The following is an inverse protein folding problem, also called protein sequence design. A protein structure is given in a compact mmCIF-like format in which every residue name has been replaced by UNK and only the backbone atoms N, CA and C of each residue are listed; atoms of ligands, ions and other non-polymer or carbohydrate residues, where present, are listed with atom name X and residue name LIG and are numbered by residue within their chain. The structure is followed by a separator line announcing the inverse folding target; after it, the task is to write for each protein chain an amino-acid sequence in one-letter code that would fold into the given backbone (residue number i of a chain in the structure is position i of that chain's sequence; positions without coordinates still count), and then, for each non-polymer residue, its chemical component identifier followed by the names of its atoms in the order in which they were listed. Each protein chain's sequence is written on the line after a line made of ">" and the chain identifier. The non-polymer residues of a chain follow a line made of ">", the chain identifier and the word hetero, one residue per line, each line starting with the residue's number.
data_IF_523631824164
#
_entry.id   IF_523631824164
#
_cell.length_a   1.000
_cell.length_b   1.000
_cell.length_c   1.000
_cell.angle_alpha   90.00
_cell.angle_beta   90.00
_cell.angle_gamma   90.00
#
_symmetry.space_group_name_H-M   'P 1'
#
loop_
_entity.id
_entity.type
_entity.pdbx_description
1 polymer ?
#
# COMPACT_ATOMS: atom_id res chain seq x y z
N UNK A 1 -79.69 50.79 23.24
CA UNK A 1 -79.24 50.33 21.82
C UNK A 1 -77.98 51.15 21.54
N UNK A 2 -77.47 50.25 20.65
CA UNK A 2 -77.36 48.83 20.33
C UNK A 2 -75.79 48.64 20.40
N UNK A 3 -75.39 47.57 20.85
CA UNK A 3 -74.38 46.52 20.76
C UNK A 3 -73.31 46.68 20.20
N UNK A 4 -72.24 46.87 20.85
CA UNK A 4 -70.67 46.56 20.29
C UNK A 4 -70.35 45.17 19.37
N UNK A 5 -69.60 45.34 18.18
CA UNK A 5 -68.91 44.13 17.70
C UNK A 5 -67.52 43.62 18.41
N UNK A 6 -67.64 42.28 18.68
CA UNK A 6 -66.36 41.52 19.59
C UNK A 6 -65.35 41.74 18.27
N UNK A 7 -64.60 41.76 18.23
CA UNK A 7 -63.00 41.76 17.92
C UNK A 7 -62.45 40.30 18.23
N UNK A 8 -62.48 39.98 17.17
CA UNK A 8 -61.79 37.82 17.21
C UNK A 8 -60.53 38.08 16.71
N UNK A 9 -59.35 38.34 17.82
CA UNK A 9 -58.27 37.96 17.50
C UNK A 9 -57.76 36.41 17.73
N UNK A 10 -57.27 36.24 16.03
CA UNK A 10 -57.01 34.52 15.53
C UNK A 10 -55.37 34.79 16.17
N UNK A 11 -55.12 33.87 16.83
CA UNK A 11 -53.61 33.66 17.27
C UNK A 11 -53.16 32.63 16.18
N UNK A 12 -52.24 33.10 15.59
CA UNK A 12 -51.96 32.48 14.43
C UNK A 12 -50.61 31.53 15.02
N UNK A 13 -50.48 30.38 15.76
CA UNK A 13 -49.47 29.51 16.56
C UNK A 13 -48.25 29.60 15.00
N UNK A 14 -47.36 29.93 14.86
CA UNK A 14 -46.25 29.56 13.86
C UNK A 14 -45.36 28.39 14.33
N UNK A 15 -45.46 27.31 14.02
CA UNK A 15 -44.83 25.86 14.62
C UNK A 15 -43.44 25.73 13.58
N UNK A 16 -42.51 26.23 13.90
CA UNK A 16 -41.29 26.52 13.33
C UNK A 16 -40.68 25.26 13.35
N UNK A 17 -40.61 23.85 12.67
CA UNK A 17 -40.12 22.69 12.44
C UNK A 17 -38.50 23.26 11.94
N UNK A 18 -37.95 23.12 13.04
CA UNK A 18 -36.24 23.04 12.93
C UNK A 18 -35.75 21.47 12.14
N UNK A 19 -35.57 21.79 10.95
CA UNK A 19 -34.99 20.53 9.88
C UNK A 19 -34.00 19.93 11.03
N UNK A 20 -33.77 19.79 11.99
CA UNK A 20 -32.07 19.51 12.67
C UNK A 20 -31.60 18.41 10.96
N UNK A 21 -30.71 19.23 10.30
CA UNK A 21 -29.71 18.75 9.71
C UNK A 21 -28.76 17.42 10.15
N UNK A 22 -29.21 16.44 10.21
CA UNK A 22 -27.69 15.10 10.26
C UNK A 22 -26.82 15.19 9.51
N UNK A 23 -25.80 15.42 9.81
CA UNK A 23 -24.54 15.37 8.65
C UNK A 23 -24.69 13.79 8.59
N UNK A 24 -24.52 13.68 7.30
CA UNK A 24 -24.27 12.22 6.59
C UNK A 24 -22.93 11.80 6.69
N UNK A 25 -22.75 10.69 7.82
CA UNK A 25 -21.32 10.26 7.96
C UNK A 25 -21.06 9.87 6.81
N UNK A 26 -20.23 10.67 5.88
CA UNK A 26 -19.68 9.68 4.18
C UNK A 26 -18.55 8.69 5.24
N UNK A 27 -19.03 7.70 4.81
CA UNK A 27 -18.73 5.94 4.98
C UNK A 27 -17.06 6.46 4.19
N UNK A 28 -15.85 6.95 5.17
CA UNK A 28 -14.25 6.63 4.46
C UNK A 28 -14.20 5.60 4.22
N UNK A 29 -14.09 4.89 2.65
CA UNK A 29 -13.54 3.73 2.16
C UNK A 29 -12.46 3.36 2.87
N UNK A 30 -12.37 2.34 3.29
CA UNK A 30 -11.07 1.74 4.09
C UNK A 30 -9.86 1.75 3.06
N UNK A 31 -8.85 2.71 3.60
CA UNK A 31 -7.59 2.47 2.30
C UNK A 31 -7.65 1.19 1.47
N UNK A 32 -6.85 1.11 0.56
CA UNK A 32 -7.07 -0.20 0.21
C UNK A 32 -5.55 -1.18 0.84
N UNK A 33 -5.21 -2.05 1.62
CA UNK A 33 -4.64 -3.08 1.74
C UNK A 33 -3.98 -3.24 0.59
N UNK A 34 -2.35 -3.53 -0.08
CA UNK A 34 -1.66 -3.65 -1.27
C UNK A 34 -0.41 -4.67 -0.85
N UNK A 35 -0.05 -4.44 0.37
CA UNK A 35 0.87 -5.66 0.89
C UNK A 35 0.68 -5.81 2.75
N UNK A 36 0.48 -6.47 2.59
CA UNK A 36 0.91 -7.28 4.55
C UNK A 36 1.93 -7.87 4.68
N UNK A 37 2.69 -7.41 5.88
CA UNK A 37 3.79 -8.12 6.22
C UNK A 37 3.39 -9.11 7.94
N UNK A 38 3.98 -9.95 7.99
CA UNK A 38 3.78 -11.13 9.00
C UNK A 38 4.42 -12.05 9.30
N UNK A 39 4.51 -12.74 10.67
CA UNK A 39 5.38 -13.28 10.87
C UNK A 39 6.24 -12.86 12.11
N UNK A 40 7.61 -13.14 12.10
CA UNK A 40 8.30 -12.42 13.24
C UNK A 40 8.70 -11.20 12.97
N UNK A 41 7.59 -10.70 13.36
CA UNK A 41 7.75 -8.69 13.59
C UNK A 41 7.41 -8.17 15.16
N UNK A 42 7.78 -7.22 14.79
CA UNK A 42 7.23 -6.54 16.40
C UNK A 42 6.65 -5.57 16.45
N UNK A 43 6.19 -4.69 15.03
CA UNK A 43 5.21 -3.37 15.02
C UNK A 43 3.98 -4.43 13.95
N UNK A 44 2.91 -3.94 14.49
CA UNK A 44 1.61 -4.36 14.02
C UNK A 44 0.61 -3.17 13.92
N UNK A 45 -0.04 -3.05 12.91
CA UNK A 45 -1.30 -2.19 12.77
C UNK A 45 -2.66 -2.68 12.21
N UNK A 46 -2.37 -3.82 12.33
CA UNK A 46 -3.87 -4.98 12.41
C UNK A 46 -3.08 -5.99 13.04
N UNK A 47 -4.53 -7.19 13.70
CA UNK A 47 -4.46 -8.31 14.65
C UNK A 47 -3.08 -9.22 13.64
N UNK A 48 -1.82 -9.80 14.23
CA UNK A 48 -0.71 -10.09 14.20
C UNK A 48 -0.09 -9.61 12.80
N UNK A 49 0.04 -8.56 12.36
CA UNK A 49 0.51 -8.28 11.02
C UNK A 49 0.61 -6.38 10.65
N UNK A 50 1.26 -6.30 9.62
CA UNK A 50 1.44 -4.92 9.51
C UNK A 50 0.89 -4.94 8.13
N UNK A 51 -0.20 -3.71 7.85
CA UNK A 51 -0.33 -3.60 6.81
C UNK A 51 -0.13 -2.78 6.08
N UNK A 52 0.39 -2.55 4.70
CA UNK A 52 0.85 -0.86 4.36
C UNK A 52 -0.72 -1.08 2.99
N UNK A 53 -0.91 0.10 2.88
CA UNK A 53 -1.66 1.08 1.64
C UNK A 53 -0.57 1.64 0.74
N UNK A 54 -1.21 1.74 -0.15
CA UNK A 54 -0.09 2.40 -1.70
C UNK A 54 0.34 3.66 -0.90
N UNK A 55 -0.32 5.03 -0.30
CA UNK A 55 0.18 6.03 0.33
C UNK A 55 1.24 5.97 1.39
N UNK A 56 0.73 4.82 2.31
CA UNK A 56 2.19 4.55 3.23
C UNK A 56 3.60 3.99 2.78
N UNK A 57 3.33 3.03 1.81
CA UNK A 57 4.57 2.61 0.56
C UNK A 57 4.76 4.27 -0.02
N UNK A 58 4.16 4.86 -0.52
CA UNK A 58 4.65 6.60 -1.17
C UNK A 58 5.32 7.59 -0.17
N UNK A 59 5.02 7.26 1.57
CA UNK A 59 5.28 7.95 2.15
C UNK A 59 6.62 7.70 2.64
N UNK A 60 6.74 6.40 2.15
CA UNK A 60 8.23 6.14 2.86
C UNK A 60 9.48 6.58 1.68
N UNK A 61 10.91 6.22 2.20
CA UNK A 61 11.94 7.18 1.09
C UNK A 61 11.77 6.38 0.11
N UNK A 62 12.01 7.15 -0.92
CA UNK A 62 12.02 6.37 -2.10
C UNK A 62 13.21 6.46 -3.05
N UNK A 63 13.31 5.36 -3.91
CA UNK A 63 14.52 5.22 -4.40
C UNK A 63 14.07 4.69 -5.65
N UNK A 64 15.15 5.25 -6.58
CA UNK A 64 14.73 4.55 -8.75
C UNK A 64 16.27 4.24 -8.94
N UNK A 65 16.23 3.57 -9.79
CA UNK A 65 17.44 3.21 -10.88
C UNK A 65 16.76 2.35 -11.94
N UNK A 66 17.76 2.33 -13.05
CA UNK A 66 17.04 2.55 -14.54
C UNK A 66 18.26 0.50 -14.71
N UNK A 67 17.48 -0.46 -14.82
CA UNK A 67 18.41 -1.75 -14.93
C UNK A 67 17.63 -2.53 -16.20
N UNK A 68 18.05 -3.15 -16.76
CA UNK A 68 18.08 -4.74 -17.38
C UNK A 68 17.28 -5.66 -16.70
N UNK A 69 16.36 -6.29 -17.36
CA UNK A 69 15.36 -7.08 -16.49
C UNK A 69 15.53 -8.53 -17.45
N UNK A 70 15.23 -9.88 -17.05
CA UNK A 70 14.97 -10.94 -18.06
C UNK A 70 13.79 -10.68 -18.47
N UNK A 71 12.61 -10.01 -18.05
CA UNK A 71 11.25 -9.63 -18.65
C UNK A 71 11.11 -8.72 -19.23
N UNK A 72 11.93 -7.91 -19.72
CA UNK A 72 11.77 -6.27 -20.49
C UNK A 72 13.11 -6.88 -21.67
N UNK A 73 12.43 -6.30 -22.81
CA UNK A 73 13.94 -6.52 -23.29
C UNK A 73 14.48 -5.11 -23.51
N UNK A 74 13.88 -3.93 -23.02
CA UNK A 74 14.98 -2.98 -22.62
C UNK A 74 15.05 -2.36 -21.07
N UNK A 75 15.71 -1.53 -20.67
CA UNK A 75 15.90 -1.48 -19.60
C UNK A 75 14.83 -0.64 -19.18
N UNK A 76 14.53 -0.39 -17.65
CA UNK A 76 12.87 0.21 -16.91
C UNK A 76 13.54 0.93 -15.73
N UNK A 77 13.16 1.57 -15.28
CA UNK A 77 13.04 2.88 -14.43
C UNK A 77 12.01 1.95 -13.53
N UNK A 78 12.63 1.53 -12.22
CA UNK A 78 11.80 1.31 -11.07
C UNK A 78 11.69 2.32 -9.96
N UNK A 79 10.72 2.40 -9.31
CA UNK A 79 10.63 3.57 -8.10
C UNK A 79 10.04 3.11 -7.08
N UNK A 80 10.25 2.79 -5.79
CA UNK A 80 9.43 2.40 -4.39
C UNK A 80 10.33 2.58 -4.01
N UNK A 81 10.12 2.67 -2.27
CA UNK A 81 10.94 2.23 -1.04
C UNK A 81 11.94 1.30 -1.35
N UNK A 82 13.37 1.10 -0.77
CA UNK A 82 13.36 0.26 -0.41
C UNK A 82 13.24 -0.85 0.16
N UNK A 83 13.86 -2.06 -0.14
CA UNK A 83 12.90 -3.36 0.71
C UNK A 83 13.45 -3.21 2.42
N UNK A 84 14.20 -3.01 2.72
CA UNK A 84 15.07 -2.90 4.37
C UNK A 84 14.23 -1.67 4.59
N UNK A 85 13.60 -0.83 4.22
CA UNK A 85 12.47 0.10 4.80
C UNK A 85 11.49 -0.28 5.35
N UNK A 86 11.12 -0.97 4.34
CA UNK A 86 9.72 -1.40 4.37
C UNK A 86 9.72 -2.53 5.59
N UNK A 87 10.70 -3.75 5.53
CA UNK A 87 11.15 -4.77 6.90
C UNK A 87 10.87 -3.92 8.37
N UNK A 88 11.60 -2.48 8.08
CA UNK A 88 12.30 -1.87 9.08
C UNK A 88 10.61 -0.94 10.00
N UNK A 89 10.10 -1.16 8.88
CA UNK A 89 8.82 -0.04 9.22
C UNK A 89 7.63 -0.72 9.81
N UNK A 90 7.83 -2.06 9.13
CA UNK A 90 7.17 -3.56 10.27
C UNK A 90 7.99 -4.09 11.37
N UNK A 91 9.22 -4.00 11.64
CA UNK A 91 10.17 -4.32 12.72
C UNK A 91 10.24 -5.92 12.78
N UNK A 92 10.87 -5.84 11.31
CA UNK A 92 11.13 -7.45 11.33
C UNK A 92 12.22 -7.92 12.09
N UNK A 93 12.17 -9.01 12.64
CA UNK A 93 13.24 -9.88 13.62
C UNK A 93 13.78 -11.03 12.95
N UNK A 94 13.01 -11.43 12.08
CA UNK A 94 13.38 -12.88 11.32
C UNK A 94 14.56 -12.86 10.57
N UNK A 95 15.09 -13.83 9.46
CA UNK A 95 16.27 -14.04 8.54
C UNK A 95 15.76 -14.06 6.89
N UNK A 96 14.43 -14.86 7.23
CA UNK A 96 13.79 -15.02 5.66
C UNK A 96 12.53 -14.19 5.83
N UNK A 97 12.53 -14.10 4.12
CA UNK A 97 11.06 -13.86 3.34
C UNK A 97 10.80 -14.80 3.22
N UNK A 98 9.40 -15.07 2.99
CA UNK A 98 8.69 -15.90 2.09
C UNK A 98 7.50 -14.79 1.42
N UNK A 99 8.06 -13.86 -0.21
CA UNK A 99 7.53 -13.30 -0.68
C UNK A 99 5.95 -13.81 -1.33
N UNK A 100 5.13 -13.78 -1.35
CA UNK A 100 3.41 -14.72 -2.22
C UNK A 100 3.18 -12.92 -2.92
N UNK A 101 2.93 -14.17 -4.20
CA UNK A 101 2.23 -13.03 -5.15
C UNK A 101 0.12 -13.44 -5.41
N UNK A 102 -0.17 -12.54 -5.89
CA UNK A 102 -1.55 -12.76 -6.19
C UNK A 102 -1.89 -13.76 -6.77
N UNK A 103 -1.54 -14.62 -7.63
CA UNK A 103 -1.30 -16.25 -8.13
C UNK A 103 -0.51 -17.58 -7.13
N UNK A 104 -0.94 -16.48 -6.14
CA UNK A 104 0.12 -18.25 -4.65
C UNK A 104 1.49 -18.36 -5.19
N UNK A 105 1.98 -17.47 -6.01
CA UNK A 105 3.74 -17.87 -6.55
C UNK A 105 4.61 -17.46 -5.26
N UNK A 106 5.21 -18.47 -4.54
CA UNK A 106 5.80 -17.78 -3.39
C UNK A 106 7.30 -18.19 -3.59
N UNK A 107 8.27 -16.73 -3.77
CA UNK A 107 9.52 -16.36 -3.75
C UNK A 107 10.28 -16.74 -2.41
N UNK A 108 11.74 -16.97 -2.12
CA UNK A 108 12.11 -17.10 -0.83
C UNK A 108 13.42 -16.01 -0.92
N UNK A 109 13.56 -15.00 -0.27
CA UNK A 109 14.65 -14.21 -0.17
C UNK A 109 15.23 -14.23 1.31
N UNK A 110 16.90 -13.76 1.50
CA UNK A 110 16.80 -13.47 2.91
C UNK A 110 17.00 -12.27 3.27
N UNK A 111 16.85 -12.31 4.40
CA UNK A 111 16.32 -10.67 4.66
C UNK A 111 17.14 -9.62 4.89
N UNK A 112 18.42 -10.03 4.94
CA UNK A 112 19.58 -9.66 4.41
C UNK A 112 19.91 -8.77 2.79
N UNK A 113 19.28 -9.18 2.13
CA UNK A 113 19.50 -8.86 0.59
C UNK A 113 19.35 -7.62 0.64
N UNK A 114 18.20 -6.77 1.29
CA UNK A 114 17.53 -5.45 1.54
C UNK A 114 18.59 -4.85 2.17
N UNK A 115 20.03 -5.43 3.04
CA UNK A 115 20.78 -4.55 3.31
C UNK A 115 22.26 -4.58 2.24
N UNK A 116 22.32 -5.41 2.01
CA UNK A 116 23.55 -5.84 0.89
C UNK A 116 23.20 -5.37 -0.03
N UNK A 117 22.15 -4.85 -0.99
CA UNK A 117 21.88 -4.41 -2.04
C UNK A 117 20.27 -3.24 -1.93
N UNK A 118 20.70 -2.42 -2.60
CA UNK A 118 19.36 -1.24 -2.92
C UNK A 118 18.14 -2.14 -3.26
N UNK A 119 18.11 -2.39 -3.01
CA UNK A 119 16.16 -3.74 -3.27
C UNK A 119 15.43 -2.62 -3.55
N UNK A 120 14.84 -2.63 -4.17
CA UNK A 120 13.25 -1.83 -4.50
C UNK A 120 11.98 -2.60 -4.60
N UNK A 121 11.06 -1.96 -3.51
CA UNK A 121 9.83 -3.07 -3.76
C UNK A 121 9.11 -1.99 -4.60
N UNK A 122 9.01 -1.71 -5.59
CA UNK A 122 8.43 -1.02 -6.66
C UNK A 122 7.14 -1.14 -6.93
N UNK A 123 6.76 0.13 -6.90
CA UNK A 123 5.39 0.91 -7.21
C UNK A 123 4.76 0.99 -8.02
N UNK A 124 6.24 1.88 -8.99
CA UNK A 124 6.23 2.49 -10.27
C UNK A 124 7.40 1.78 -11.20
N UNK A 125 6.88 1.91 -12.41
CA UNK A 125 7.67 1.51 -13.49
C UNK A 125 7.63 2.92 -14.20
N UNK A 126 9.06 3.04 -14.50
CA UNK A 126 8.91 4.32 -15.85
C UNK A 126 8.03 5.23 -15.46
N UNK A 127 7.91 6.10 -13.95
CA UNK A 127 7.16 6.84 -13.80
C UNK A 127 5.85 6.77 -13.55
N UNK A 128 5.10 5.03 -14.05
CA UNK A 128 3.77 4.66 -14.01
C UNK A 128 3.42 3.74 -12.79
N UNK A 129 2.09 3.99 -12.68
CA UNK A 129 2.12 2.60 -11.02
C UNK A 129 1.91 1.47 -12.30
N UNK A 130 1.95 -0.06 -11.60
CA UNK A 130 2.43 -0.77 -12.59
C UNK A 130 1.00 -1.53 -12.72
N UNK A 131 -0.08 -1.70 -13.33
CA UNK A 131 -1.20 -2.96 -12.94
C UNK A 131 -0.92 -3.83 -13.27
N UNK A 132 -1.99 -4.86 -12.85
CA UNK A 132 -1.69 -5.92 -11.93
C UNK A 132 -1.14 -6.99 -13.22
N UNK A 133 -2.02 -7.13 -14.74
CA UNK A 133 -1.69 -7.53 -15.97
C UNK A 133 0.06 -7.13 -16.12
N UNK A 134 0.44 -5.87 -15.41
CA UNK A 134 2.04 -5.82 -15.66
C UNK A 134 2.69 -5.77 -14.67
N UNK A 135 2.87 -7.07 -13.98
CA UNK A 135 3.91 -7.28 -12.91
C UNK A 135 3.20 -6.31 -11.48
N UNK A 136 2.45 -5.57 -11.76
CA UNK A 136 1.92 -4.85 -10.27
C UNK A 136 0.91 -5.38 -9.48
N UNK A 137 0.40 -4.82 -8.18
CA UNK A 137 0.67 -3.23 -8.40
C UNK A 137 2.36 -3.39 -7.75
N UNK A 138 2.38 -4.44 -6.70
CA UNK A 138 4.22 -4.27 -6.44
C UNK A 138 5.45 -5.38 -6.78
N UNK A 139 6.32 -5.14 -6.96
CA UNK A 139 7.31 -5.99 -7.61
C UNK A 139 8.52 -5.60 -6.86
N UNK A 140 9.65 -6.77 -6.35
CA UNK A 140 11.10 -6.74 -5.88
C UNK A 140 11.41 -7.08 -6.66
N UNK A 141 12.50 -5.73 -7.01
CA UNK A 141 13.70 -5.27 -8.31
C UNK A 141 15.02 -5.10 -7.60
N UNK A 142 16.00 -5.99 -8.08
CA UNK A 142 17.21 -6.08 -7.81
C UNK A 142 17.96 -5.29 -8.34
N UNK A 143 19.16 -4.02 -8.49
CA UNK A 143 19.64 -3.22 -9.28
C UNK A 143 20.57 -4.26 -9.82
N UNK A 144 20.08 -5.16 -11.19
CA UNK A 144 20.46 -6.11 -11.98
C UNK A 144 21.98 -5.59 -12.69
N UNK A 145 22.04 -4.60 -13.06
CA UNK A 145 23.23 -3.91 -13.61
C UNK A 145 24.03 -3.16 -12.83
N UNK A 146 23.86 -3.45 -11.62
CA UNK A 146 24.89 -2.74 -10.81
C UNK A 146 25.92 -3.91 -10.32
N UNK A 147 25.88 -5.23 -10.60
CA UNK A 147 26.63 -6.00 -9.92
C UNK A 147 26.51 -7.18 -10.70
N UNK A 148 27.37 -7.99 -11.32
CA UNK A 148 27.23 -8.87 -12.36
C UNK A 148 26.34 -10.01 -11.40
N UNK A 149 27.19 -10.50 -9.97
CA UNK A 149 25.82 -11.55 -9.35
C UNK A 149 24.70 -11.39 -8.96
N UNK A 150 24.55 -10.47 -9.42
CA UNK A 150 22.91 -10.13 -9.28
C UNK A 150 22.12 -10.24 -10.75
N UNK A 151 23.02 -10.76 -11.51
CA UNK A 151 22.27 -11.46 -13.24
C UNK A 151 22.29 -12.76 -12.86
N UNK A 152 21.73 -13.33 -12.38
CA UNK A 152 21.40 -15.12 -12.25
C UNK A 152 20.27 -15.60 -11.73
N UNK A 153 19.70 -16.25 -12.06
CA UNK A 153 18.30 -17.70 -11.66
C UNK A 153 17.86 -17.08 -10.32
N UNK A 154 19.44 -16.97 -9.07
CA UNK A 154 18.96 -17.26 -8.12
C UNK A 154 18.60 -15.75 -7.94
N UNK A 155 18.46 -14.64 -8.01
CA UNK A 155 18.08 -13.33 -8.01
C UNK A 155 16.81 -12.80 -8.82
N UNK A 156 16.75 -13.67 -9.77
CA UNK A 156 15.99 -13.32 -10.45
C UNK A 156 14.24 -13.97 -10.41
N UNK A 157 14.80 -15.62 -9.29
CA UNK A 157 13.34 -16.33 -8.89
C UNK A 157 12.94 -15.38 -7.21
N UNK A 158 14.40 -14.50 -6.82
CA UNK A 158 13.64 -13.92 -5.36
C UNK A 158 12.64 -12.14 -6.19
N UNK A 159 12.96 -12.22 -7.27
CA UNK A 159 12.16 -10.86 -7.51
C UNK A 159 10.31 -11.28 -7.68
N UNK A 160 9.88 -11.64 -6.62
CA UNK A 160 8.60 -11.66 -6.78
C UNK A 160 7.49 -10.49 -7.36
N UNK A 161 6.91 -10.74 -8.42
CA UNK A 161 5.91 -9.19 -8.81
C UNK A 161 4.66 -9.96 -8.72
N UNK A 162 3.74 -8.75 -8.74
CA UNK A 162 2.20 -9.02 -8.44
C UNK A 162 2.57 -9.43 -6.75
N UNK A 163 2.83 -8.92 -6.20
CA UNK A 163 3.36 -9.29 -4.69
C UNK A 163 2.06 -8.40 -3.61
N UNK A 164 1.85 -9.73 -2.73
CA UNK A 164 0.89 -9.59 -1.56
C UNK A 164 1.16 -9.34 -0.34
N UNK A 165 1.81 -10.58 -0.20
CA UNK A 165 2.52 -10.29 1.49
C UNK A 165 4.21 -10.85 1.48
N UNK A 166 4.29 -10.68 2.46
CA UNK A 166 5.74 -11.09 2.68
C UNK A 166 5.28 -11.68 4.42
N UNK A 167 5.96 -12.85 4.64
CA UNK A 167 5.90 -14.01 6.08
C UNK A 167 7.63 -14.01 6.33
N UNK A 168 7.82 -13.95 7.32
CA UNK A 168 9.16 -13.16 8.02
C UNK A 168 9.28 -14.45 8.72
N UNK A 169 10.32 -15.22 8.79
CA UNK A 169 10.55 -16.19 9.39
C UNK A 169 12.16 -16.49 10.29
#
# INVERSE_FOLDING_TARGET
>A
MPLSRRDLFACLAACTTLLAAVPAAQAQDKPKVVLTVSGKISKTNAPGKFEFTMDMLAALPQHSFTTMTPWYKEPRKFTGPLLRDVLAAAGVQGKLIKAVALNDYKAELPVDDGTKFPVVLARLMDDKPMPVRDKGPLFIVYPYDSDEVLRSERYYNRSAWQLKSLEIE
#
